data_IF_703642840826
#
_entry.id   IF_703642840826
#
_cell.length_a   1.000
_cell.length_b   1.000
_cell.length_c   1.000
_cell.angle_alpha   90.00
_cell.angle_beta   90.00
_cell.angle_gamma   90.00
#
_symmetry.space_group_name_H-M   'P 1'
#
loop_
_entity.id
_entity.type
_entity.pdbx_description
1 polymer ?
#
# COMPACT_ATOMS: atom_id res chain seq x y z
N UNK A 1 3.87 -17.29 -22.99
CA UNK A 1 2.46 -16.67 -21.81
C UNK A 1 1.48 -17.17 -22.45
N UNK A 2 1.01 -18.02 -21.31
CA UNK A 2 -0.98 -18.12 -22.01
C UNK A 2 -1.60 -17.05 -21.47
N UNK A 3 -3.06 -16.87 -22.44
CA UNK A 3 -3.42 -15.69 -22.24
C UNK A 3 -4.09 -15.20 -20.66
N UNK A 4 -4.01 -16.06 -19.71
CA UNK A 4 -4.30 -15.80 -18.51
C UNK A 4 -3.32 -15.52 -18.04
N UNK A 5 -1.84 -16.04 -18.11
CA UNK A 5 -0.67 -15.39 -17.64
C UNK A 5 -0.53 -13.77 -18.06
N UNK A 6 -0.92 -13.37 -19.25
CA UNK A 6 -1.09 -11.78 -19.71
C UNK A 6 -1.90 -11.15 -18.62
N UNK A 7 -3.56 -12.35 -18.77
CA UNK A 7 -4.40 -11.40 -17.88
C UNK A 7 -4.36 -10.85 -16.34
N UNK A 8 -3.47 -11.96 -15.68
CA UNK A 8 -2.80 -11.85 -14.39
C UNK A 8 -2.29 -10.77 -14.24
N UNK A 9 -0.70 -10.63 -15.37
CA UNK A 9 0.12 -9.32 -15.45
C UNK A 9 -0.54 -8.12 -15.48
N UNK A 10 -1.45 -8.17 -16.45
CA UNK A 10 -2.21 -7.08 -16.77
C UNK A 10 -2.85 -6.10 -15.44
N UNK A 11 -3.85 -6.98 -15.24
CA UNK A 11 -4.37 -6.89 -13.55
C UNK A 11 -3.50 -6.54 -12.21
N UNK A 12 -2.20 -7.02 -12.23
CA UNK A 12 -0.88 -7.21 -10.93
C UNK A 12 -0.46 -5.22 -11.55
N UNK A 13 -0.25 -4.85 -12.69
CA UNK A 13 0.13 -4.10 -13.11
C UNK A 13 -0.57 -3.00 -13.04
N UNK A 14 -1.61 -3.04 -14.07
CA UNK A 14 -2.86 -2.07 -13.67
C UNK A 14 -3.00 -1.61 -11.79
N UNK A 15 -3.64 -2.40 -11.04
CA UNK A 15 -3.91 -2.05 -9.79
C UNK A 15 -2.67 -1.65 -9.27
N UNK A 16 -1.74 -2.38 -9.40
CA UNK A 16 -0.33 -1.63 -8.69
C UNK A 16 0.33 -0.34 -9.21
N UNK A 17 -0.06 0.56 -10.16
CA UNK A 17 -0.25 1.66 -10.94
C UNK A 17 -0.66 2.16 -10.16
N UNK A 18 -2.01 2.00 -9.70
CA UNK A 18 -3.11 2.93 -9.29
C UNK A 18 -3.06 3.54 -7.89
N UNK A 19 -2.54 1.76 -7.09
CA UNK A 19 -1.94 2.02 -5.51
C UNK A 19 -0.94 3.40 -5.37
N UNK A 20 -0.17 3.13 -6.16
CA UNK A 20 0.88 3.85 -6.84
C UNK A 20 0.69 5.37 -6.73
N UNK A 21 0.01 5.67 -7.66
CA UNK A 21 -0.90 6.88 -8.01
C UNK A 21 -1.34 7.61 -6.53
N UNK A 22 -1.89 6.61 -5.48
CA UNK A 22 -3.10 6.89 -4.39
C UNK A 22 -1.81 7.27 -3.49
N UNK A 23 -0.93 6.31 -3.27
CA UNK A 23 0.17 6.80 -2.35
C UNK A 23 0.87 8.52 -2.63
N UNK A 24 1.22 8.59 -4.03
CA UNK A 24 1.61 10.05 -4.65
C UNK A 24 0.75 10.97 -4.27
N UNK A 25 -0.50 10.89 -4.11
CA UNK A 25 -1.56 12.00 -3.59
C UNK A 25 -0.89 11.95 -2.16
N UNK A 26 -1.21 11.33 -1.53
CA UNK A 26 -1.31 10.87 0.05
C UNK A 26 -0.07 12.05 0.30
N UNK A 27 0.89 11.83 -0.55
CA UNK A 27 2.27 11.82 -0.09
C UNK A 27 2.32 13.28 -0.28
N UNK A 28 1.70 13.92 -1.86
CA UNK A 28 1.50 15.59 -2.14
C UNK A 28 0.09 16.14 -1.11
N UNK A 29 -0.64 15.84 -0.67
CA UNK A 29 -1.03 15.87 0.54
C UNK A 29 -0.64 16.49 1.66
N UNK A 30 0.08 15.02 2.43
CA UNK A 30 1.02 15.80 3.51
C UNK A 30 2.22 16.79 3.64
N UNK A 31 2.42 16.83 2.21
CA UNK A 31 3.25 17.90 1.95
C UNK A 31 2.54 19.66 1.82
N UNK A 32 1.53 19.30 1.00
CA UNK A 32 0.74 20.11 0.90
C UNK A 32 -0.13 21.03 1.83
N UNK A 33 -0.78 20.14 2.65
CA UNK A 33 -1.49 20.43 4.28
C UNK A 33 -0.25 21.17 5.18
N UNK A 34 0.82 21.05 4.74
CA UNK A 34 1.83 22.01 5.81
C UNK A 34 1.71 21.50 7.03
N UNK A 35 1.66 19.96 7.02
CA UNK A 35 1.58 18.84 8.34
C UNK A 35 2.85 19.20 9.23
N UNK A 36 2.43 19.77 10.34
CA UNK A 36 3.53 20.06 10.82
C UNK A 36 4.22 19.04 12.04
N UNK A 37 4.91 18.86 12.94
CA UNK A 37 5.58 17.81 13.57
C UNK A 37 4.59 17.10 13.77
N UNK A 38 3.41 17.30 14.25
CA UNK A 38 2.21 16.64 14.46
C UNK A 38 1.42 15.94 13.60
N UNK A 39 0.72 16.62 12.14
CA UNK A 39 0.94 16.01 11.18
C UNK A 39 1.50 15.17 10.28
N UNK A 40 2.96 15.50 10.13
CA UNK A 40 3.82 14.42 9.78
C UNK A 40 3.43 12.99 10.34
N UNK A 41 3.75 12.78 12.21
CA UNK A 41 3.87 11.99 12.48
C UNK A 41 2.42 11.08 12.68
N UNK A 42 1.15 11.59 12.34
CA UNK A 42 -0.05 11.11 12.12
C UNK A 42 -0.15 10.52 10.90
N UNK A 43 0.49 11.31 10.32
CA UNK A 43 0.10 10.68 8.64
C UNK A 43 1.28 9.55 8.42
N UNK A 44 2.55 9.40 8.95
CA UNK A 44 3.71 8.04 9.41
C UNK A 44 2.94 7.08 10.11
N UNK A 45 1.89 7.39 11.17
CA UNK A 45 1.57 6.93 11.97
C UNK A 45 0.13 5.63 10.83
N UNK A 46 -0.52 6.74 9.86
CA UNK A 46 -1.57 6.13 9.34
C UNK A 46 -1.17 5.29 8.19
N UNK A 47 0.12 5.99 7.37
CA UNK A 47 0.48 4.83 6.61
C UNK A 47 1.29 3.73 7.02
N UNK A 48 1.67 3.99 8.49
CA UNK A 48 2.71 2.89 8.93
C UNK A 48 1.84 1.73 9.38
N UNK A 49 0.78 2.03 9.87
CA UNK A 49 -0.43 0.95 10.78
C UNK A 49 -1.02 0.23 9.09
N UNK A 50 -1.31 0.85 8.21
CA UNK A 50 -1.74 0.10 7.36
C UNK A 50 -0.62 -0.84 6.77
N UNK A 51 0.52 -0.36 6.83
CA UNK A 51 1.81 -1.41 6.36
C UNK A 51 2.16 -2.37 7.30
N UNK A 52 1.91 -1.99 8.43
CA UNK A 52 2.39 -2.90 9.34
C UNK A 52 1.34 -3.82 10.05
N UNK A 53 -0.12 -3.56 9.63
CA UNK A 53 -1.39 -4.65 9.71
C UNK A 53 -1.42 -5.60 8.26
N UNK A 54 -0.60 -4.59 7.11
CA UNK A 54 -0.91 -5.65 6.02
C UNK A 54 0.17 -6.95 6.14
N UNK A 55 1.56 -6.59 7.10
CA UNK A 55 2.74 -7.79 7.25
C UNK A 55 2.41 -8.37 8.33
N UNK A 56 2.22 -7.99 9.34
CA UNK A 56 1.35 -8.62 10.59
C UNK A 56 0.44 -9.85 9.83
N UNK A 57 -0.68 -8.77 8.88
CA UNK A 57 -1.77 -10.47 8.50
C UNK A 57 -0.92 -11.34 7.44
N UNK A 58 -0.05 -10.99 6.77
CA UNK A 58 0.81 -12.02 5.40
C UNK A 58 1.64 -12.90 6.54
N UNK A 59 2.32 -12.40 6.97
CA UNK A 59 3.26 -13.34 8.18
C UNK A 59 2.04 -14.15 9.31
N UNK A 60 1.13 -14.15 9.10
CA UNK A 60 0.08 -14.53 10.13
C UNK A 60 -0.41 -16.02 9.38
N UNK A 61 -0.82 -15.47 8.15
CA UNK A 61 -1.63 -16.37 7.19
C UNK A 61 -0.29 -17.59 6.70
N UNK A 62 1.19 -16.82 6.55
CA UNK A 62 1.67 -17.53 6.20
C UNK A 62 2.47 -18.51 7.21
N UNK A 63 2.66 -18.06 8.60
CA UNK A 63 2.99 -19.21 9.50
C UNK A 63 1.65 -19.80 10.15
N UNK A 64 0.83 -19.64 10.36
CA UNK A 64 -0.41 -20.85 10.34
C UNK A 64 -1.23 -21.54 9.29
N UNK A 65 -0.70 -21.52 8.03
CA UNK A 65 -0.81 -21.92 6.86
C UNK A 65 -1.98 -21.68 6.31
N UNK A 66 -2.64 -20.70 6.40
CA UNK A 66 -4.00 -20.91 6.16
C UNK A 66 -4.14 -19.54 5.35
N UNK A 67 -3.35 -19.93 3.92
CA UNK A 67 -2.73 -19.25 3.06
C UNK A 67 -3.19 -20.03 1.44
#
# INVERSE_FOLDING_TARGET
>A
MSFEQFEEYSLWLGVGGLILFMIFIVWNLAKESEAGRFGTFILFLALGLGLLGFVIKTVLVEVMGIG
#
